data_IF_204627341500
#
_entry.id   IF_204627341500
#
_cell.length_a   1.000
_cell.length_b   1.000
_cell.length_c   1.000
_cell.angle_alpha   90.00
_cell.angle_beta   90.00
_cell.angle_gamma   90.00
#
_symmetry.space_group_name_H-M   'P 1'
#
loop_
_entity.id
_entity.type
_entity.pdbx_description
1 polymer ?
#
# COMPACT_ATOMS: atom_id res chain seq x y z
N UNK A 1 7.75 -3.04 -4.44
CA UNK A 1 6.30 -3.96 -4.63
C UNK A 1 5.26 -3.25 -5.02
N UNK A 2 4.62 -4.19 -5.63
CA UNK A 2 2.89 -3.40 -5.78
C UNK A 2 2.01 -3.27 -5.57
N UNK A 3 0.81 -2.54 -5.52
CA UNK A 3 -0.07 -2.22 -4.91
C UNK A 3 -0.82 -3.23 -4.41
N UNK A 4 -1.21 -3.96 -5.32
CA UNK A 4 -2.08 -5.43 -5.28
C UNK A 4 -1.84 -6.13 -3.94
N UNK A 5 -0.63 -5.89 -4.02
CA UNK A 5 0.04 -7.11 -2.76
C UNK A 5 -0.86 -7.05 -1.33
N UNK A 6 -1.49 -5.33 -1.16
CA UNK A 6 -2.07 -4.92 0.11
C UNK A 6 -3.77 -5.09 -0.45
N UNK A 7 -4.44 -5.74 -1.19
CA UNK A 7 -5.59 -5.60 -1.44
C UNK A 7 -6.12 -6.82 -1.31
N UNK A 8 -7.10 -7.04 -0.41
CA UNK A 8 -7.33 -8.80 -0.46
C UNK A 8 -8.16 -9.29 -1.29
N UNK A 9 -8.08 -10.67 -2.38
CA UNK A 9 -8.76 -10.79 -3.34
C UNK A 9 -10.72 -10.72 -3.12
N UNK A 10 -10.65 -10.76 -1.82
CA UNK A 10 -12.37 -10.77 -1.17
C UNK A 10 -12.70 -9.87 -0.42
N UNK A 11 -13.36 -9.58 -0.23
CA UNK A 11 -14.14 -8.65 0.71
C UNK A 11 -13.74 -7.08 0.59
N UNK A 12 -14.62 -6.18 0.58
CA UNK A 12 -14.74 -4.70 0.23
C UNK A 12 -14.31 -3.76 1.22
N UNK A 13 -13.62 -2.61 1.04
CA UNK A 13 -13.29 -1.56 1.85
C UNK A 13 -11.98 -1.87 2.72
N UNK A 14 -11.17 -3.17 1.92
CA UNK A 14 -10.58 -3.64 3.29
C UNK A 14 -9.27 -3.57 2.19
N UNK A 15 -7.87 -2.92 3.38
CA UNK A 15 -6.67 -2.90 2.89
C UNK A 15 -5.89 -3.65 3.98
N UNK A 16 -4.24 -3.88 3.91
CA UNK A 16 -3.94 -5.01 4.81
C UNK A 16 -2.25 -5.23 4.39
N UNK A 17 -1.79 -4.29 5.34
CA UNK A 17 -0.45 -3.90 5.60
C UNK A 17 0.33 -4.85 6.82
N UNK A 18 1.65 -4.77 6.51
CA UNK A 18 2.42 -5.67 7.74
C UNK A 18 2.29 -7.11 7.33
N UNK A 19 2.09 -7.36 8.68
CA UNK A 19 2.08 -8.96 8.54
C UNK A 19 1.07 -9.77 7.45
N UNK A 20 -0.14 -8.98 7.39
CA UNK A 20 -0.62 -9.70 6.45
C UNK A 20 -0.87 -9.60 4.86
N UNK A 21 0.42 -8.35 4.29
CA UNK A 21 0.75 -8.30 3.30
C UNK A 21 0.86 -9.75 2.45
N UNK A 22 0.41 -10.09 1.16
CA UNK A 22 0.45 -10.94 0.13
C UNK A 22 1.86 -10.48 -0.74
N UNK A 23 2.63 -11.91 -0.25
CA UNK A 23 3.77 -11.97 -0.94
C UNK A 23 4.38 -13.38 -0.19
N UNK A 24 5.54 -14.02 -1.27
CA UNK A 24 6.19 -15.12 -1.01
C UNK A 24 6.99 -14.94 0.33
N UNK A 25 6.96 -15.85 0.95
CA UNK A 25 8.00 -16.25 2.44
C UNK A 25 9.29 -15.23 2.38
N UNK A 26 9.99 -15.84 1.58
CA UNK A 26 11.70 -14.88 0.91
C UNK A 26 11.44 -13.35 1.02
N UNK A 27 10.32 -12.47 0.20
CA UNK A 27 9.73 -11.34 0.10
C UNK A 27 9.67 -10.70 1.18
N UNK A 28 8.51 -11.65 2.24
CA UNK A 28 7.98 -11.14 3.41
C UNK A 28 9.41 -10.90 4.37
N UNK A 29 10.16 -11.27 4.39
CA UNK A 29 11.58 -11.43 5.34
C UNK A 29 11.97 -9.83 5.43
N UNK A 30 12.38 -9.65 3.49
CA UNK A 30 12.83 -8.05 3.29
C UNK A 30 11.83 -6.88 3.78
N UNK A 31 9.93 -7.10 3.13
CA UNK A 31 9.55 -6.67 3.15
C UNK A 31 8.98 -6.35 4.90
N UNK A 32 9.12 -7.04 5.70
CA UNK A 32 8.87 -6.43 7.41
C UNK A 32 10.28 -5.54 8.12
N UNK A 33 11.24 -5.59 7.62
CA UNK A 33 12.04 -4.51 7.65
C UNK A 33 11.73 -3.49 8.32
N UNK A 34 12.26 -2.58 9.50
CA UNK A 34 11.30 -1.44 9.47
C UNK A 34 11.69 -0.34 8.71
N UNK A 35 12.51 -0.16 7.56
CA UNK A 35 12.14 0.80 6.90
C UNK A 35 11.21 1.13 5.29
N UNK A 36 10.96 -0.35 5.26
CA UNK A 36 9.98 -1.02 4.45
C UNK A 36 8.76 -0.73 4.89
N UNK A 37 8.55 -0.94 6.56
CA UNK A 37 6.97 -1.13 7.05
C UNK A 37 6.59 0.41 7.21
N UNK A 38 7.95 1.53 7.32
CA UNK A 38 7.47 2.56 7.50
C UNK A 38 7.30 3.24 6.00
N UNK A 39 7.63 2.66 5.00
CA UNK A 39 7.55 3.41 3.53
C UNK A 39 6.38 2.53 2.80
N UNK A 40 5.81 1.73 3.04
CA UNK A 40 4.47 1.06 2.58
C UNK A 40 3.43 1.54 3.78
N UNK A 41 3.55 1.63 4.87
CA UNK A 41 2.65 2.04 5.75
C UNK A 41 2.11 3.53 5.42
N UNK A 42 2.67 4.25 5.03
CA UNK A 42 2.82 5.60 4.09
C UNK A 42 2.08 5.09 3.38
N UNK A 43 2.50 4.28 2.83
CA UNK A 43 1.80 4.61 1.00
C UNK A 43 -0.26 3.65 1.09
N UNK A 44 0.12 2.98 2.08
CA UNK A 44 -1.39 2.53 2.52
C UNK A 44 -2.11 3.48 3.05
N UNK A 45 -1.74 4.16 4.13
CA UNK A 45 -2.62 5.39 4.51
C UNK A 45 -3.00 6.40 3.61
N UNK A 46 -2.25 6.64 2.90
CA UNK A 46 -2.56 7.50 1.41
C UNK A 46 -4.04 6.47 0.83
N UNK A 47 -3.83 5.41 0.31
CA UNK A 47 -4.93 4.68 -0.17
C UNK A 47 -6.25 4.93 1.05
N UNK A 48 -5.75 4.07 1.72
CA UNK A 48 -7.03 4.32 2.78
C UNK A 48 -7.37 5.64 2.64
N UNK A 49 -6.82 6.64 2.96
CA UNK A 49 -7.33 8.12 2.59
C UNK A 49 -8.32 8.25 1.77
N UNK A 50 -7.68 8.35 0.59
CA UNK A 50 -8.40 8.50 -0.90
C UNK A 50 -9.33 7.21 -0.33
N UNK A 51 -9.75 6.45 -0.09
CA UNK A 51 -10.67 5.46 -0.40
C UNK A 51 -11.76 5.85 0.42
N UNK A 52 -11.61 6.36 1.97
CA UNK A 52 -12.70 7.12 2.65
C UNK A 52 -12.89 8.36 2.73
N UNK A 53 -12.54 9.17 1.81
CA UNK A 53 -12.79 10.76 1.40
C UNK A 53 -13.36 10.37 0.37
N UNK A 54 -13.11 9.91 -1.02
CA UNK A 54 -13.19 9.85 -2.60
C UNK A 54 -14.32 8.55 -3.15
N UNK A 55 -14.75 7.86 -1.46
CA UNK A 55 -15.45 6.68 -2.29
C UNK A 55 -15.19 5.27 -3.05
N UNK A 56 -14.12 5.73 -3.62
CA UNK A 56 -13.16 4.93 -4.09
C UNK A 56 -13.10 3.23 -3.87
N UNK A 57 -12.98 2.36 -4.20
CA UNK A 57 -12.85 1.55 -3.67
C UNK A 57 -11.50 0.95 -3.32
N UNK A 58 -10.53 0.17 -2.48
CA UNK A 58 -9.28 -0.13 -2.77
C UNK A 58 -8.83 -0.55 -4.09
N UNK A 59 -9.20 -1.33 -4.56
CA UNK A 59 -9.42 -2.01 -5.58
C UNK A 59 -9.14 -1.50 -6.88
N UNK A 60 -9.72 0.04 -7.14
CA UNK A 60 -9.69 0.66 -8.13
C UNK A 60 -8.80 1.76 -7.82
N UNK A 61 -8.17 1.84 -6.91
CA UNK A 61 -6.48 2.54 -6.83
C UNK A 61 -5.72 2.75 -7.44
N UNK A 62 -5.48 3.17 -8.77
CA UNK A 62 -3.76 3.19 -9.29
C UNK A 62 -2.77 3.47 -8.37
N UNK A 63 -2.10 2.36 -8.14
CA UNK A 63 -1.04 2.52 -7.47
C UNK A 63 0.16 3.65 -7.81
N UNK A 64 0.00 4.40 -9.05
CA UNK A 64 0.65 5.65 -9.56
C UNK A 64 0.19 6.45 -9.01
N UNK A 65 -0.93 6.94 -8.77
CA UNK A 65 -1.56 7.77 -7.52
C UNK A 65 -0.98 8.22 -6.69
N UNK A 66 -0.63 6.99 -5.91
CA UNK A 66 0.14 6.62 -4.26
C UNK A 66 1.18 6.85 -4.50
N UNK A 67 2.15 6.28 -5.38
CA UNK A 67 3.40 6.37 -5.99
C UNK A 67 3.61 8.06 -6.00
N UNK A 68 2.80 8.99 -6.85
CA UNK A 68 2.97 10.09 -6.94
C UNK A 68 2.98 11.14 -5.87
N UNK A 69 1.97 10.22 -4.98
CA UNK A 69 1.67 11.12 -3.66
C UNK A 69 2.83 11.26 -2.50
N UNK A 70 2.83 10.21 -2.71
CA UNK A 70 4.75 9.77 -1.45
C UNK A 70 5.47 10.92 -2.49
N UNK A 71 5.77 10.64 -4.03
CA UNK A 71 7.10 11.69 -4.08
C UNK A 71 6.37 12.91 -3.67
N UNK A 72 6.11 13.77 -4.22
CA UNK A 72 5.19 15.18 -3.50
C UNK A 72 5.65 14.75 -1.84
N UNK A 73 5.21 13.66 -0.91
CA UNK A 73 5.63 13.73 0.44
C UNK A 73 7.53 14.22 0.92
N UNK A 74 8.13 13.80 -0.42
CA UNK A 74 9.82 13.40 -0.54
C UNK A 74 9.91 12.01 -0.65
N UNK A 75 9.32 10.93 -0.72
CA UNK A 75 9.56 9.55 -0.98
C UNK A 75 10.73 9.38 -1.70
N UNK A 76 10.85 9.61 -3.15
CA UNK A 76 12.11 10.05 -4.08
C UNK A 76 11.99 8.54 -4.45
N UNK A 77 10.69 7.98 -4.74
CA UNK A 77 10.38 6.68 -5.44
C UNK A 77 10.14 6.70 -7.14
N UNK A 78 11.02 7.90 -7.58
CA UNK A 78 11.50 7.65 -9.60
C UNK A 78 12.33 6.87 -9.24
#
# INVERSE_FOLDING_TARGET
>A
MAYECFVPKRGEGLLAAGRCLSAEHEAMASARVTAQCFSYGHAIGHAAATSALDGVAPREIDGRAIRDRLNRDGAQLD
#
